data_IF_417923333199
#
_entry.id   IF_417923333199
#
_cell.length_a   1.000
_cell.length_b   1.000
_cell.length_c   1.000
_cell.angle_alpha   90.00
_cell.angle_beta   90.00
_cell.angle_gamma   90.00
#
_symmetry.space_group_name_H-M   'P 1'
#
loop_
_entity.id
_entity.type
_entity.pdbx_description
1 polymer ?
#
# COMPACT_ATOMS: atom_id res chain seq x y z
N UNK A 1 -24.02 -12.52 -10.95
CA UNK A 1 -23.92 -11.02 -11.43
C UNK A 1 -23.71 -10.11 -10.49
N UNK A 2 -23.12 -9.08 -11.16
CA UNK A 2 -22.52 -8.10 -10.76
C UNK A 2 -23.49 -6.63 -11.25
N UNK A 3 -24.16 -5.52 -10.30
CA UNK A 3 -24.12 -4.39 -10.66
C UNK A 3 -23.10 -3.10 -10.74
N UNK A 4 -23.36 -2.81 -12.05
CA UNK A 4 -21.93 -1.48 -12.42
C UNK A 4 -22.80 -0.32 -12.36
N UNK A 5 -24.16 -0.41 -12.75
CA UNK A 5 -24.53 1.71 -12.66
C UNK A 5 -24.65 1.45 -14.15
N UNK A 6 -25.77 2.53 -14.13
CA UNK A 6 -26.38 2.66 -15.07
C UNK A 6 -25.16 3.59 -16.63
N UNK A 7 -24.23 3.94 -15.90
CA UNK A 7 -23.16 4.78 -16.86
C UNK A 7 -22.11 4.08 -17.51
N UNK A 8 -22.48 2.47 -16.99
CA UNK A 8 -21.16 1.28 -16.88
C UNK A 8 -21.18 1.62 -18.51
N UNK A 9 -20.11 1.49 -19.20
CA UNK A 9 -19.85 0.80 -20.62
C UNK A 9 -18.62 0.27 -20.46
N UNK A 10 -19.89 -1.19 -20.85
CA UNK A 10 -18.60 -2.85 -20.84
C UNK A 10 -17.54 -2.94 -22.17
N UNK A 11 -16.44 -3.10 -21.46
CA UNK A 11 -15.19 -3.33 -22.44
C UNK A 11 -15.58 -4.06 -24.03
N UNK A 12 -15.19 -4.17 -24.81
CA UNK A 12 -15.18 -5.10 -25.62
C UNK A 12 -14.84 -6.78 -25.27
N UNK A 13 -15.26 -7.61 -25.48
CA UNK A 13 -15.59 -8.79 -24.84
C UNK A 13 -14.19 -9.94 -24.41
N UNK A 14 -13.31 -9.59 -25.75
CA UNK A 14 -11.72 -10.19 -25.82
C UNK A 14 -10.91 -9.25 -24.94
N UNK A 15 -11.08 -7.82 -24.94
CA UNK A 15 -10.23 -7.08 -24.11
C UNK A 15 -10.13 -7.76 -22.60
N UNK A 16 -9.28 -8.34 -22.41
CA UNK A 16 -8.97 -8.64 -20.84
C UNK A 16 -8.12 -7.97 -20.09
N UNK A 17 -7.60 -6.73 -20.68
CA UNK A 17 -6.86 -5.70 -19.78
C UNK A 17 -7.88 -4.33 -19.72
N UNK A 18 -8.68 -4.47 -20.36
CA UNK A 18 -9.88 -3.10 -19.61
C UNK A 18 -10.31 -4.67 -18.93
N UNK A 19 -11.38 -5.59 -19.05
CA UNK A 19 -11.56 -6.43 -17.91
C UNK A 19 -11.50 -6.21 -16.50
N UNK A 20 -9.67 -6.72 -16.60
CA UNK A 20 -9.33 -6.60 -15.69
C UNK A 20 -8.88 -5.11 -15.00
N UNK A 21 -9.22 -4.12 -15.43
CA UNK A 21 -9.32 -2.92 -14.71
C UNK A 21 -10.73 -2.71 -14.27
N UNK A 22 -12.12 -2.95 -15.10
CA UNK A 22 -13.09 -2.91 -14.41
C UNK A 22 -13.11 -3.80 -12.75
N UNK A 23 -12.51 -4.83 -12.77
CA UNK A 23 -12.77 -6.13 -12.01
C UNK A 23 -12.00 -5.63 -10.69
N UNK A 24 -10.57 -5.21 -10.87
CA UNK A 24 -9.95 -4.33 -9.84
C UNK A 24 -10.67 -3.14 -8.75
N UNK A 25 -11.22 -1.97 -9.90
CA UNK A 25 -12.35 -0.79 -9.62
C UNK A 25 -13.03 -1.92 -8.63
N UNK A 26 -14.32 -2.47 -9.76
CA UNK A 26 -14.89 -2.87 -8.76
C UNK A 26 -14.80 -3.55 -7.21
N UNK A 27 -13.70 -4.60 -7.21
CA UNK A 27 -13.51 -4.93 -5.66
C UNK A 27 -12.82 -3.94 -5.12
N UNK A 28 -12.14 -2.87 -5.36
CA UNK A 28 -12.27 -1.66 -4.49
C UNK A 28 -13.44 -0.81 -3.77
N UNK A 29 -14.33 -1.49 -3.96
CA UNK A 29 -15.89 -0.50 -4.28
C UNK A 29 -16.07 0.48 -5.08
N UNK A 30 -15.74 0.59 -6.25
CA UNK A 30 -15.85 1.26 -7.24
C UNK A 30 -16.73 0.81 -8.61
N UNK A 31 -18.22 1.60 -8.53
CA UNK A 31 -18.63 1.32 -9.64
C UNK A 31 -19.43 3.00 -10.50
N UNK A 32 -20.17 2.56 -11.59
CA UNK A 32 -20.38 3.49 -12.58
C UNK A 32 -22.00 3.95 -12.39
N UNK A 33 -22.35 4.21 -10.91
CA UNK A 33 -23.90 4.46 -10.69
C UNK A 33 -23.71 6.43 -10.86
N UNK A 34 -24.54 6.55 -11.58
CA UNK A 34 -24.50 8.63 -11.39
C UNK A 34 -26.36 8.28 -11.54
N UNK A 35 -26.78 9.91 -10.37
CA UNK A 35 -28.10 10.59 -10.75
C UNK A 35 -28.50 10.77 -12.52
N UNK A 36 -27.15 10.79 -13.24
CA UNK A 36 -27.27 11.55 -14.87
C UNK A 36 -27.17 13.16 -14.56
N UNK A 37 -26.55 13.62 -13.71
CA UNK A 37 -26.30 14.45 -13.75
C UNK A 37 -24.69 15.25 -14.60
N UNK A 38 -24.11 14.49 -13.20
CA UNK A 38 -22.41 14.42 -13.26
C UNK A 38 -21.88 13.27 -13.73
N UNK A 39 -22.27 12.11 -13.94
CA UNK A 39 -21.56 10.87 -14.04
C UNK A 39 -21.07 10.49 -12.94
N UNK A 40 -20.46 9.13 -12.72
CA UNK A 40 -19.60 8.78 -12.07
C UNK A 40 -18.13 9.48 -11.37
N UNK A 41 -18.09 10.29 -12.01
CA UNK A 41 -16.37 10.93 -12.21
C UNK A 41 -15.50 10.51 -12.76
N UNK A 42 -14.29 11.21 -12.48
CA UNK A 42 -12.96 10.21 -13.07
C UNK A 42 -12.80 9.03 -12.77
N UNK A 43 -12.81 8.08 -13.98
CA UNK A 43 -12.01 6.70 -14.00
C UNK A 43 -10.58 6.85 -14.92
N UNK A 44 -10.10 5.59 -14.37
CA UNK A 44 -8.72 5.57 -14.79
C UNK A 44 -9.15 4.73 -16.64
N UNK A 45 -8.31 5.29 -17.33
CA UNK A 45 -8.64 4.82 -19.11
C UNK A 45 -7.97 3.64 -19.22
N UNK A 46 -6.39 3.21 -18.66
CA UNK A 46 -5.81 2.21 -18.90
C UNK A 46 -5.48 1.32 -17.29
N UNK A 47 -5.50 0.44 -17.38
CA UNK A 47 -5.03 -0.60 -16.32
C UNK A 47 -3.62 -0.32 -15.11
N UNK A 48 -2.74 0.63 -15.67
CA UNK A 48 -1.76 0.96 -15.60
C UNK A 48 -1.50 2.37 -14.21
N UNK A 49 -2.99 2.60 -14.82
CA UNK A 49 -3.51 4.16 -14.02
C UNK A 49 -3.83 3.65 -12.59
N UNK A 50 -4.41 2.58 -12.45
CA UNK A 50 -5.80 2.12 -11.63
C UNK A 50 -4.92 2.29 -10.09
N UNK A 51 -3.43 2.12 -9.89
CA UNK A 51 -2.69 2.19 -8.89
C UNK A 51 -2.38 3.45 -8.24
N UNK A 52 -2.02 4.47 -9.01
CA UNK A 52 -2.81 6.17 -8.78
C UNK A 52 -3.23 6.42 -8.94
N UNK A 53 -4.66 5.94 -9.40
CA UNK A 53 -5.82 6.33 -8.90
C UNK A 53 -6.32 5.75 -7.43
N UNK A 54 -6.08 4.05 -6.70
CA UNK A 54 -6.69 3.95 -5.99
C UNK A 54 -5.74 4.88 -4.25
N UNK A 55 -4.62 5.35 -5.13
CA UNK A 55 -3.94 6.04 -3.73
C UNK A 55 -4.46 7.06 -3.85
N UNK A 56 -5.22 8.00 -4.68
CA UNK A 56 -5.29 9.18 -4.17
C UNK A 56 -6.93 9.18 -3.47
N UNK A 57 -7.61 7.89 -3.02
CA UNK A 57 -8.64 7.88 -2.32
C UNK A 57 -8.48 8.22 -0.85
N UNK A 58 -8.89 9.38 -0.74
CA UNK A 58 -9.01 10.00 0.92
C UNK A 58 -8.76 8.15 1.92
N UNK A 59 -8.79 8.88 3.27
CA UNK A 59 -9.78 7.49 4.08
C UNK A 59 -11.11 8.18 3.99
N UNK A 60 -12.10 6.53 4.23
CA UNK A 60 -13.26 6.91 4.42
C UNK A 60 -13.97 7.56 5.63
N UNK A 61 -13.33 7.15 6.85
CA UNK A 61 -13.31 7.32 7.90
C UNK A 61 -11.80 7.77 9.05
N UNK A 62 -12.04 8.39 10.21
CA UNK A 62 -10.91 8.24 11.38
C UNK A 62 -10.64 6.74 11.35
N UNK A 63 -11.06 5.56 11.27
CA UNK A 63 -10.85 4.22 11.52
C UNK A 63 -9.76 3.77 10.27
N UNK A 64 -10.21 3.96 9.34
CA UNK A 64 -9.63 3.27 7.75
C UNK A 64 -7.90 4.46 7.85
N UNK A 65 -8.08 5.87 8.46
CA UNK A 65 -7.21 6.27 8.15
C UNK A 65 -5.86 6.02 9.31
N UNK A 66 -6.47 5.79 10.54
CA UNK A 66 -5.88 4.87 11.74
C UNK A 66 -5.42 3.66 11.03
N UNK A 67 -6.05 2.64 10.64
CA UNK A 67 -5.78 1.37 10.17
C UNK A 67 -4.28 1.34 9.38
N UNK A 68 -4.45 2.39 7.79
CA UNK A 68 -3.62 2.59 7.06
C UNK A 68 -2.32 2.88 7.77
N UNK A 69 -2.28 3.75 8.57
CA UNK A 69 -1.05 4.36 9.24
C UNK A 69 -0.42 2.96 10.55
N UNK A 70 -0.94 2.31 10.73
CA UNK A 70 -0.35 1.47 11.29
C UNK A 70 0.09 0.34 10.05
N UNK A 71 -0.69 -0.09 9.73
CA UNK A 71 0.11 -1.10 8.31
C UNK A 71 0.86 -0.51 7.39
N UNK A 72 1.25 0.96 7.33
CA UNK A 72 2.35 1.61 7.04
C UNK A 72 3.61 1.43 7.77
N UNK A 73 3.13 1.62 8.93
CA UNK A 73 4.37 1.30 10.07
C UNK A 73 5.11 0.16 10.46
N UNK A 74 4.23 -0.95 10.27
CA UNK A 74 4.47 -2.67 9.85
C UNK A 74 5.20 -2.79 8.77
N UNK A 75 4.76 -2.62 7.71
CA UNK A 75 5.32 -3.05 6.17
C UNK A 75 6.73 -2.04 6.18
N UNK A 76 7.19 -0.78 7.54
CA UNK A 76 8.11 -0.11 6.89
C UNK A 76 9.52 -0.95 7.70
N UNK A 77 10.53 -1.25 7.08
CA UNK A 77 11.70 -2.22 7.42
C UNK A 77 11.90 -2.00 8.44
N UNK A 78 11.35 -2.47 9.89
CA UNK A 78 12.50 -2.57 10.80
C UNK A 78 13.70 -1.87 10.68
N UNK A 79 13.86 -0.43 10.55
CA UNK A 79 15.19 0.02 9.95
C UNK A 79 16.59 -0.02 11.34
N UNK A 80 16.19 -0.26 12.54
CA UNK A 80 17.34 -0.79 12.96
C UNK A 80 17.72 -2.56 12.68
N UNK A 81 16.74 -3.41 12.22
CA UNK A 81 16.99 -4.66 12.09
C UNK A 81 18.22 -4.98 11.00
N UNK A 82 18.16 -4.52 9.82
CA UNK A 82 19.34 -3.77 9.08
C UNK A 82 20.12 -3.48 9.35
N UNK A 83 20.89 -2.44 10.41
CA UNK A 83 21.64 -1.96 10.54
C UNK A 83 22.64 -2.54 11.44
N UNK A 84 22.06 -3.66 12.02
CA UNK A 84 22.65 -4.74 12.66
C UNK A 84 23.06 -6.07 12.08
N UNK A 85 22.22 -6.47 11.15
CA UNK A 85 22.64 -7.43 10.14
C UNK A 85 23.86 -7.22 9.21
N UNK A 86 24.07 -5.53 9.15
CA UNK A 86 25.12 -5.48 8.44
C UNK A 86 26.31 -4.73 9.00
N UNK A 87 26.44 -4.95 10.66
CA UNK A 87 27.24 -4.92 11.46
C UNK A 87 27.93 -6.12 11.99
N UNK A 88 27.53 -7.25 11.66
CA UNK A 88 27.41 -8.99 12.30
C UNK A 88 28.47 -8.94 11.18
N UNK A 89 28.25 -9.13 9.76
CA UNK A 89 29.06 -9.21 8.92
C UNK A 89 30.50 -8.52 8.14
N UNK A 90 31.37 -8.20 9.50
CA UNK A 90 32.02 -7.39 9.09
C UNK A 90 32.99 -7.80 10.23
N UNK A 91 33.15 -9.08 10.89
CA UNK A 91 34.32 -9.54 11.85
C UNK A 91 35.06 -10.52 11.19
N UNK A 92 35.36 -10.55 9.66
CA UNK A 92 36.41 -11.16 9.31
C UNK A 92 37.23 -10.45 8.56
N UNK A 93 38.16 -9.70 9.62
CA UNK A 93 38.95 -8.82 8.71
C UNK A 93 40.35 -8.82 9.91
N UNK A 94 41.58 -8.74 9.80
CA UNK A 94 42.14 -8.58 11.33
C UNK A 94 42.54 -6.62 10.58
N UNK A 95 42.41 -6.41 11.99
CA UNK A 95 43.13 -4.84 12.56
C UNK A 95 42.09 -4.00 13.19
N UNK A 96 41.97 -4.13 14.45
CA UNK A 96 41.72 -2.79 15.52
C UNK A 96 40.78 -2.08 15.14
N UNK A 97 39.65 -1.94 16.34
CA UNK A 97 38.99 -1.33 17.15
C UNK A 97 38.44 -1.47 18.38
N UNK A 98 38.16 -0.87 19.48
CA UNK A 98 37.99 -1.77 20.56
C UNK A 98 36.56 -1.98 21.33
N UNK A 99 36.59 -2.77 21.94
CA UNK A 99 34.77 -2.81 22.41
C UNK A 99 34.57 -2.07 23.14
N UNK A 100 33.54 -1.43 22.82
CA UNK A 100 32.70 -0.57 24.06
C UNK A 100 31.90 -1.14 24.88
N UNK A 101 32.66 -1.39 26.24
CA UNK A 101 31.85 -2.28 26.81
C UNK A 101 30.05 -2.18 26.90
N UNK A 102 29.94 -4.02 26.95
CA UNK A 102 28.50 -3.98 27.73
C UNK A 102 29.23 -3.66 28.95
N UNK A 103 28.22 -2.53 29.52
CA UNK A 103 27.63 -2.36 31.17
C UNK A 103 26.60 -2.62 31.21
N UNK A 104 26.11 -4.08 30.99
CA UNK A 104 24.74 -4.47 32.29
C UNK A 104 25.40 -4.04 33.82
N UNK A 105 24.49 -2.94 34.58
CA UNK A 105 24.19 -3.27 35.51
C UNK A 105 23.07 -1.95 36.26
N UNK A 106 21.70 -2.67 36.18
CA UNK A 106 21.34 -3.25 37.65
C UNK A 106 20.29 -2.14 38.63
N UNK A 107 19.46 -2.16 38.79
CA UNK A 107 18.52 -1.55 39.95
C UNK A 107 19.37 -1.33 41.27
N UNK A 108 18.54 -0.09 41.65
CA UNK A 108 18.16 0.03 42.88
C UNK A 108 18.44 1.42 43.01
N UNK A 109 17.04 2.66 43.49
CA UNK A 109 16.82 3.05 44.62
C UNK A 109 15.57 3.93 44.31
#
# INVERSE_FOLDING_TARGET
>A
MACMGKDFQAPKQDDTRQWRKVEVLFQHGYAYHACGCDGPGYRPRTLSEVPAFLALRPPRSEGEALLRRTLAREAAPQRWKRERSLSENHLEGPDHWPRRSVLQKVRAR
#
